data_IF_262462096560
#
_entry.id   IF_262462096560
#
_cell.length_a   1.000
_cell.length_b   1.000
_cell.length_c   1.000
_cell.angle_alpha   90.00
_cell.angle_beta   90.00
_cell.angle_gamma   90.00
#
_symmetry.space_group_name_H-M   'P 1'
#
loop_
_entity.id
_entity.type
_entity.pdbx_description
1 polymer ?
#
# COMPACT_ATOMS: atom_id res chain seq x y z
N UNK A 1 -4.66 11.86 -1.89
CA UNK A 1 -5.73 10.70 -2.37
C UNK A 1 -6.17 10.27 -0.76
N UNK A 2 -7.65 10.01 -0.79
CA UNK A 2 -8.37 9.67 0.36
C UNK A 2 -8.33 8.47 0.77
N UNK A 3 -9.20 7.89 2.05
CA UNK A 3 -8.81 6.85 2.35
C UNK A 3 -10.23 5.92 1.69
N UNK A 4 -11.09 6.78 1.59
CA UNK A 4 -12.47 6.53 0.41
C UNK A 4 -12.30 6.30 -0.47
N UNK A 5 -11.56 6.76 -1.56
CA UNK A 5 -11.09 6.43 -2.46
C UNK A 5 -9.96 5.07 -2.82
N UNK A 6 -9.21 5.09 -2.35
CA UNK A 6 -8.26 3.78 -1.78
C UNK A 6 -9.44 2.42 -1.36
N UNK A 7 -10.35 2.28 -0.70
CA UNK A 7 -11.44 1.50 -0.72
C UNK A 7 -12.00 1.34 -1.78
N UNK A 8 -12.60 2.23 -2.62
CA UNK A 8 -13.29 2.23 -3.89
C UNK A 8 -12.32 1.26 -4.79
N UNK A 9 -11.31 1.87 -5.11
CA UNK A 9 -10.56 1.15 -6.28
C UNK A 9 -10.09 0.08 -5.54
N UNK A 10 -9.82 -0.62 -4.35
CA UNK A 10 -9.30 -2.06 -3.82
C UNK A 10 -10.73 -2.90 -3.48
N UNK A 11 -11.73 -2.22 -3.89
CA UNK A 11 -13.25 -3.32 -3.22
C UNK A 11 -13.21 -3.88 -1.88
N UNK A 12 -12.75 -2.62 -1.13
CA UNK A 12 -12.47 -3.01 0.51
C UNK A 12 -13.61 -1.86 1.02
N UNK A 13 -13.88 -1.85 2.51
CA UNK A 13 -14.28 -1.06 3.32
C UNK A 13 -13.25 0.26 3.80
N UNK A 14 -13.76 1.58 3.96
CA UNK A 14 -12.93 2.77 4.56
C UNK A 14 -12.14 1.68 5.73
N UNK A 15 -12.76 1.50 6.48
CA UNK A 15 -12.35 0.82 7.92
C UNK A 15 -11.62 -0.21 7.57
N UNK A 16 -11.29 -1.25 6.62
CA UNK A 16 -10.22 -1.62 6.35
C UNK A 16 -9.32 -1.29 6.22
N UNK A 17 -8.96 -0.15 5.21
CA UNK A 17 -7.92 0.34 4.67
C UNK A 17 -7.35 1.27 6.16
N UNK A 18 -8.40 1.94 7.41
CA UNK A 18 -7.58 2.41 8.57
C UNK A 18 -6.85 1.27 9.13
N UNK A 19 -7.47 0.07 9.91
CA UNK A 19 -6.98 -0.66 9.96
C UNK A 19 -5.61 -1.68 9.55
N UNK A 20 -5.47 -1.66 7.86
CA UNK A 20 -4.26 -1.80 7.49
C UNK A 20 -2.96 -0.51 7.46
N UNK A 21 -3.75 0.68 7.67
CA UNK A 21 -2.61 1.82 7.53
C UNK A 21 -2.17 2.02 9.39
N UNK A 22 -3.04 1.09 10.20
CA UNK A 22 -2.18 1.58 11.47
C UNK A 22 -1.56 0.63 11.86
N UNK A 23 -1.59 -1.30 10.92
CA UNK A 23 -0.44 -2.31 11.07
C UNK A 23 0.45 -1.79 9.85
N UNK A 24 0.33 -1.13 9.18
CA UNK A 24 1.55 -0.93 8.45
C UNK A 24 2.70 0.36 8.98
N UNK A 25 2.00 1.11 9.98
CA UNK A 25 2.26 2.16 10.22
C UNK A 25 3.70 1.71 11.44
N UNK A 26 2.61 0.46 12.39
CA UNK A 26 3.60 0.33 13.66
C UNK A 26 4.61 -0.84 12.54
N UNK A 27 4.31 -1.15 11.77
CA UNK A 27 5.09 -2.38 11.42
C UNK A 27 6.82 -1.78 10.60
N UNK A 28 6.51 -0.69 9.73
CA UNK A 28 7.44 0.25 9.07
C UNK A 28 7.85 1.86 10.39
N UNK A 29 7.42 1.61 11.44
CA UNK A 29 7.88 2.78 12.72
C UNK A 29 7.61 3.94 12.32
N UNK A 30 6.90 4.20 11.22
CA UNK A 30 6.29 5.41 11.03
C UNK A 30 4.82 5.71 11.54
N UNK A 31 4.92 7.60 11.95
CA UNK A 31 3.90 7.68 12.60
C UNK A 31 2.94 8.52 11.73
N UNK A 32 3.10 8.65 10.34
CA UNK A 32 2.32 9.93 9.27
C UNK A 32 2.48 9.02 7.72
N UNK A 33 1.45 9.60 7.17
CA UNK A 33 1.25 9.42 6.11
C UNK A 33 2.56 10.11 5.12
N UNK A 34 3.00 10.89 5.44
CA UNK A 34 3.96 11.77 4.49
C UNK A 34 5.36 10.80 4.87
N UNK A 35 5.49 10.50 5.69
CA UNK A 35 6.36 9.98 6.28
C UNK A 35 6.63 8.44 6.35
N UNK A 36 5.38 7.75 5.22
CA UNK A 36 4.52 6.34 4.94
C UNK A 36 5.43 6.73 3.10
N UNK A 37 4.93 8.22 2.55
CA UNK A 37 5.17 8.57 1.47
C UNK A 37 6.26 8.52 0.77
N UNK A 38 7.11 9.13 2.04
CA UNK A 38 8.75 9.38 1.78
C UNK A 38 9.44 8.10 1.39
N UNK A 39 9.51 6.98 2.64
CA UNK A 39 9.86 5.49 2.56
C UNK A 39 9.39 4.91 1.58
N UNK A 40 8.18 5.07 0.63
CA UNK A 40 7.76 4.24 -0.16
C UNK A 40 8.30 4.48 -1.29
N UNK A 41 8.63 6.11 -1.22
CA UNK A 41 9.53 7.00 -2.31
C UNK A 41 10.96 6.27 -2.53
N UNK A 42 11.36 5.90 -1.74
CA UNK A 42 12.96 5.71 -1.35
C UNK A 42 12.51 3.82 -1.93
N UNK A 43 11.63 3.45 -1.61
CA UNK A 43 11.51 1.68 -1.48
C UNK A 43 11.58 1.69 -3.41
N UNK A 44 11.29 2.61 -3.91
CA UNK A 44 10.57 2.43 -5.18
C UNK A 44 9.36 1.81 -5.69
N UNK A 45 8.66 2.27 -6.80
CA UNK A 45 7.91 0.95 -7.74
C UNK A 45 9.02 -0.21 -7.86
N UNK A 46 9.19 -1.22 -7.17
CA UNK A 46 9.40 -2.88 -7.72
C UNK A 46 8.73 -3.04 -9.15
N UNK A 47 9.17 -2.91 -10.03
CA UNK A 47 8.69 -3.12 -11.51
C UNK A 47 8.03 -4.54 -11.38
N UNK A 48 7.14 -4.71 -11.77
CA UNK A 48 6.10 -5.64 -12.20
C UNK A 48 6.75 -6.97 -12.89
N UNK A 49 7.30 -7.88 -11.85
CA UNK A 49 8.42 -8.86 -12.54
C UNK A 49 7.22 -9.37 -13.88
N UNK A 50 7.62 -9.67 -15.26
CA UNK A 50 6.97 -9.92 -15.66
C UNK A 50 6.57 -11.68 -15.12
N UNK A 51 5.02 -11.33 -15.59
CA UNK A 51 4.71 -12.72 -14.78
C UNK A 51 4.45 -13.88 -16.93
N UNK A 52 5.97 -14.63 -16.59
CA UNK A 52 5.95 -15.41 -17.50
C UNK A 52 4.98 -17.01 -17.26
N UNK A 53 3.97 -16.67 -18.02
CA UNK A 53 2.89 -18.17 -17.79
C UNK A 53 4.33 -19.36 -17.91
N UNK A 54 4.38 -20.29 -17.10
CA UNK A 54 5.16 -21.40 -17.15
C UNK A 54 4.66 -22.18 -18.68
N UNK A 55 5.49 -22.37 -20.00
CA UNK A 55 4.61 -23.06 -21.22
C UNK A 55 4.46 -24.47 -20.53
N UNK A 56 3.07 -24.64 -20.73
CA UNK A 56 2.59 -26.67 -20.81
C UNK A 56 3.57 -27.16 -21.82
#
# INVERSE_FOLDING_TARGET
MRNKEIAGKLYVSVRTVEVRLTTIYRKLGVESRAQLTALAADKGPKAPEPYVLPAL
#
